data_IF_514668162657
#
_entry.id   IF_514668162657
#
_cell.length_a   1.000
_cell.length_b   1.000
_cell.length_c   1.000
_cell.angle_alpha   90.00
_cell.angle_beta   90.00
_cell.angle_gamma   90.00
#
_symmetry.space_group_name_H-M   'P 1'
#
loop_
_entity.id
_entity.type
_entity.pdbx_description
1 polymer ?
#
# COMPACT_ATOMS: atom_id res chain seq x y z
N UNK A 1 -7.85 30.27 -4.70
CA UNK A 1 -7.95 28.89 -4.64
C UNK A 1 -8.90 28.78 -3.36
N UNK A 2 -10.20 28.25 -3.35
CA UNK A 2 -11.29 27.68 -2.51
C UNK A 2 -10.38 26.46 -1.45
N UNK A 3 -11.08 26.36 -0.14
CA UNK A 3 -10.88 25.37 0.91
C UNK A 3 -11.17 24.06 0.20
N UNK A 4 -12.41 24.15 -0.17
CA UNK A 4 -13.32 23.18 -0.69
C UNK A 4 -12.38 21.96 -2.10
N UNK A 5 -12.02 23.22 -2.77
CA UNK A 5 -11.32 22.84 -4.16
C UNK A 5 -10.19 22.34 -3.58
N UNK A 6 -9.15 22.03 -2.91
CA UNK A 6 -8.14 21.95 -1.89
C UNK A 6 -8.44 20.54 -1.83
N UNK A 7 -9.18 20.59 -0.65
CA UNK A 7 -9.26 19.13 -0.44
C UNK A 7 -9.60 18.28 -1.47
N UNK A 8 -10.83 18.65 -2.02
CA UNK A 8 -11.68 17.83 -3.08
C UNK A 8 -10.46 17.45 -3.84
N UNK A 9 -9.30 18.04 -4.37
CA UNK A 9 -8.42 18.09 -5.47
C UNK A 9 -7.39 17.13 -4.72
N UNK A 10 -6.88 16.85 -3.86
CA UNK A 10 -5.87 16.32 -2.78
C UNK A 10 -6.73 15.00 -3.11
N UNK A 11 -7.81 14.88 -2.12
CA UNK A 11 -8.43 13.64 -1.70
C UNK A 11 -8.48 13.02 -2.83
N UNK A 12 -9.42 13.48 -3.84
CA UNK A 12 -9.50 12.28 -5.42
C UNK A 12 -7.98 11.99 -5.52
N UNK A 13 -7.15 12.84 -5.71
CA UNK A 13 -5.64 12.44 -6.16
C UNK A 13 -5.19 11.16 -5.35
N UNK A 14 -5.10 11.70 -3.96
CA UNK A 14 -4.72 10.69 -2.92
C UNK A 14 -5.16 9.22 -3.28
N UNK A 15 -7.00 8.98 -3.65
CA UNK A 15 -7.52 8.18 -3.71
C UNK A 15 -7.09 7.44 -5.15
N UNK A 16 -6.60 8.22 -6.39
CA UNK A 16 -6.53 7.59 -7.29
C UNK A 16 -4.98 6.73 -7.59
N UNK A 17 -3.96 7.92 -6.55
CA UNK A 17 -2.99 7.39 -6.94
C UNK A 17 -2.94 6.15 -5.97
N UNK A 18 -3.99 6.20 -4.60
CA UNK A 18 -3.92 5.01 -3.35
C UNK A 18 -4.32 3.43 -4.21
N UNK A 19 -5.60 3.86 -4.84
CA UNK A 19 -5.89 2.87 -5.80
C UNK A 19 -4.77 1.85 -6.69
N UNK A 20 -4.42 2.85 -7.22
CA UNK A 20 -2.88 1.83 -8.16
C UNK A 20 -1.94 1.34 -7.73
N UNK A 21 -1.71 2.23 -6.24
CA UNK A 21 -0.58 1.67 -5.59
C UNK A 21 -0.89 0.25 -4.50
N UNK A 22 -2.58 0.18 -4.39
CA UNK A 22 -3.11 -0.52 -3.48
C UNK A 22 -3.30 -1.76 -4.30
N UNK A 23 -3.59 -1.60 -6.08
CA UNK A 23 -4.26 -2.49 -6.12
C UNK A 23 -2.33 -3.53 -6.90
N UNK A 24 -1.38 -2.41 -7.36
CA UNK A 24 0.11 -3.13 -7.46
C UNK A 24 0.40 -4.05 -6.51
N UNK A 25 0.50 -3.63 -5.49
CA UNK A 25 1.25 -4.03 -4.19
C UNK A 25 0.16 -4.82 -3.47
N UNK A 26 -0.90 -5.00 -3.68
CA UNK A 26 -2.11 -6.45 -3.24
C UNK A 26 -1.89 -7.23 -4.71
N UNK A 27 -1.35 -6.84 -5.61
CA UNK A 27 -1.43 -8.06 -7.08
C UNK A 27 0.02 -9.11 -6.64
N UNK A 28 1.48 -8.13 -6.41
CA UNK A 28 2.55 -8.64 -6.19
C UNK A 28 2.68 -9.74 -5.04
N UNK A 29 2.17 -8.40 -3.91
CA UNK A 29 2.07 -9.20 -2.45
C UNK A 29 0.89 -10.74 -2.35
N UNK A 30 -0.02 -10.86 -3.20
CA UNK A 30 -1.16 -11.84 -3.30
C UNK A 30 -0.35 -13.06 -4.13
N UNK A 31 0.08 -13.09 -5.01
CA UNK A 31 1.02 -13.41 -5.72
C UNK A 31 2.70 -14.22 -5.39
N UNK A 32 3.37 -13.52 -4.37
CA UNK A 32 4.28 -14.05 -3.67
C UNK A 32 4.02 -14.59 -2.63
N UNK A 33 2.75 -14.40 -1.25
CA UNK A 33 1.59 -15.18 -1.35
C UNK A 33 1.97 -16.52 -1.16
N UNK A 34 0.79 -16.44 -2.26
CA UNK A 34 0.55 -17.86 -3.13
C UNK A 34 2.12 -19.07 -3.63
N UNK A 35 3.04 -18.02 -4.09
CA UNK A 35 3.70 -19.23 -3.80
C UNK A 35 4.46 -19.36 -2.89
N UNK A 36 5.19 -18.57 -1.89
CA UNK A 36 5.61 -19.14 -0.48
C UNK A 36 4.95 -20.60 0.15
N UNK A 37 3.82 -20.34 0.51
CA UNK A 37 2.71 -21.45 0.71
C UNK A 37 2.95 -22.64 -0.03
N UNK A 38 3.23 -22.66 -1.07
CA UNK A 38 3.38 -24.12 -2.07
C UNK A 38 4.50 -24.02 -2.56
N UNK A 39 6.02 -23.50 -1.93
CA UNK A 39 7.39 -23.68 -2.10
C UNK A 39 7.27 -24.24 -1.18
N UNK A 40 7.32 -24.12 0.03
CA UNK A 40 6.81 -24.76 1.62
C UNK A 40 6.47 -25.73 1.44
N UNK A 41 5.29 -26.38 0.78
CA UNK A 41 4.51 -27.31 0.86
C UNK A 41 5.17 -28.24 -0.52
N UNK A 42 5.47 -27.78 -1.53
CA UNK A 42 6.98 -28.23 -2.50
C UNK A 42 7.81 -28.64 -1.87
N UNK A 43 8.03 -28.31 -1.18
CA UNK A 43 9.81 -28.70 -0.58
C UNK A 43 9.54 -29.98 0.63
N UNK A 44 8.01 -29.64 0.85
CA UNK A 44 7.75 -30.81 2.05
C UNK A 44 7.52 -32.03 1.31
N UNK A 45 6.67 -32.04 -0.09
CA UNK A 45 6.18 -32.94 -0.47
C UNK A 45 6.92 -33.48 -1.60
N UNK A 46 8.68 -32.57 -1.85
CA UNK A 46 9.27 -33.38 -2.83
C UNK A 46 10.00 -34.52 -2.92
N UNK A 47 10.15 -35.11 -1.53
CA UNK A 47 10.58 -36.01 -1.49
C UNK A 47 9.28 -37.31 -1.91
N UNK A 48 8.56 -36.98 -2.10
CA UNK A 48 7.40 -37.63 -2.14
C UNK A 48 6.83 -37.62 -3.31
N UNK A 49 7.38 -37.15 -4.79
CA UNK A 49 6.78 -36.67 -5.77
C UNK A 49 7.59 -36.95 -6.19
N UNK A 50 6.90 -38.20 -7.14
CA UNK A 50 7.38 -39.04 -8.67
C UNK A 50 7.92 -38.24 -9.87
N UNK A 51 8.59 -38.35 -10.41
CA UNK A 51 8.76 -37.62 -11.90
C UNK A 51 7.61 -37.27 -12.80
N UNK A 52 6.28 -38.09 -12.42
CA UNK A 52 5.43 -37.96 -13.32
C UNK A 52 4.34 -37.03 -12.52
N UNK A 53 4.78 -35.97 -11.63
CA UNK A 53 3.91 -35.09 -10.52
C UNK A 53 4.62 -34.06 -10.91
N UNK A 54 5.76 -33.98 -11.88
CA UNK A 54 6.51 -32.43 -11.78
C UNK A 54 5.17 -31.34 -12.99
N UNK A 55 4.96 -31.89 -13.62
CA UNK A 55 4.18 -31.14 -14.67
C UNK A 55 2.74 -30.78 -14.15
N UNK A 56 2.27 -31.42 -13.13
CA UNK A 56 1.13 -30.90 -12.79
C UNK A 56 1.30 -29.93 -11.37
N UNK A 57 2.39 -30.09 -10.80
CA UNK A 57 2.84 -29.55 -9.81
C UNK A 57 3.24 -27.99 -10.62
N UNK A 58 4.21 -27.60 -11.53
CA UNK A 58 4.30 -26.24 -11.79
C UNK A 58 2.98 -25.96 -12.40
N UNK A 59 1.55 -26.69 -12.95
CA UNK A 59 0.80 -26.25 -13.39
C UNK A 59 -0.19 -25.70 -12.31
N UNK A 60 -0.34 -25.96 -11.28
CA UNK A 60 -0.15 -25.81 -9.69
C UNK A 60 -0.13 -24.67 -9.43
N UNK A 61 1.59 -24.00 -9.04
CA UNK A 61 2.37 -23.07 -9.44
C UNK A 61 1.25 -21.58 -10.08
N UNK A 62 1.55 -22.46 -11.29
CA UNK A 62 0.79 -21.43 -12.10
C UNK A 62 -0.44 -20.33 -11.63
N UNK A 63 -1.44 -21.87 -11.58
CA UNK A 63 -2.86 -21.06 -10.96
C UNK A 63 -2.69 -20.25 -9.63
N UNK A 64 -2.37 -20.82 -8.65
CA UNK A 64 -2.02 -20.13 -7.17
C UNK A 64 -1.33 -18.85 -7.80
N UNK A 65 -0.69 -19.07 -8.40
CA UNK A 65 0.37 -17.36 -8.56
C UNK A 65 -1.13 -16.15 -9.20
N UNK A 66 -2.16 -17.19 -9.91
CA UNK A 66 -2.47 -16.31 -10.56
C UNK A 66 -4.05 -15.73 -9.82
N UNK A 67 -4.32 -16.84 -8.73
CA UNK A 67 -5.47 -16.97 -7.76
C UNK A 67 -4.76 -15.79 -6.69
N UNK A 68 -3.85 -15.89 -6.03
CA UNK A 68 -3.04 -14.93 -5.20
C UNK A 68 -3.15 -13.60 -5.83
N UNK A 69 -2.63 -13.20 -6.91
CA UNK A 69 -2.22 -11.96 -7.70
C UNK A 69 -4.21 -11.40 -7.28
N UNK A 70 -4.76 -11.99 -8.25
CA UNK A 70 -6.40 -11.84 -8.19
C UNK A 70 -6.76 -11.39 -7.00
N UNK A 71 -6.53 -12.25 -6.26
CA UNK A 71 -6.77 -11.61 -4.44
C UNK A 71 -6.50 -10.83 -4.01
N UNK A 72 -4.95 -10.36 -4.33
CA UNK A 72 -4.40 -9.47 -3.71
C UNK A 72 -4.59 -7.80 -4.75
N UNK A 73 -5.35 -8.31 -5.67
CA UNK A 73 -5.95 -6.91 -6.12
C UNK A 73 -7.50 -6.77 -6.09
N UNK A 74 -7.92 -8.03 -5.74
CA UNK A 74 -9.34 -7.49 -4.92
C UNK A 74 -9.17 -6.97 -3.74
N UNK A 75 -8.79 -7.17 -2.72
CA UNK A 75 -8.04 -6.37 -1.62
C UNK A 75 -7.60 -5.34 -1.71
N UNK A 76 -6.06 -5.27 -2.24
CA UNK A 76 -5.84 -4.15 -2.70
C UNK A 76 -6.06 -2.94 -3.26
N UNK A 77 -7.11 -2.90 -4.06
CA UNK A 77 -7.96 -1.78 -4.77
C UNK A 77 -8.90 -1.22 -3.60
N UNK A 78 -10.11 -1.55 -2.93
CA UNK A 78 -10.36 -1.43 -1.86
C UNK A 78 -9.46 -0.30 -0.68
N UNK A 79 -8.84 -1.11 -0.21
CA UNK A 79 -7.73 -0.24 0.95
C UNK A 79 -6.91 0.56 -0.09
N UNK A 80 -6.36 0.79 -0.95
CA UNK A 80 -5.65 1.17 -1.32
C UNK A 80 -6.38 2.75 -1.73
N UNK A 81 -7.90 2.70 -2.35
CA UNK A 81 -8.21 4.01 -2.42
C UNK A 81 -8.93 4.52 -1.37
N UNK A 82 -9.42 3.97 -0.05
CA UNK A 82 -9.70 3.91 1.23
C UNK A 82 -8.68 4.89 1.94
N UNK A 83 -6.94 4.02 1.60
CA UNK A 83 -5.74 4.76 2.24
C UNK A 83 -5.67 5.75 1.97
N UNK A 84 -5.55 6.00 0.73
CA UNK A 84 -4.85 7.25 -0.43
C UNK A 84 -6.03 8.59 -0.02
N UNK A 85 -7.44 8.28 -0.16
CA UNK A 85 -8.21 9.20 0.08
C UNK A 85 -7.99 9.61 1.39
N UNK A 86 -7.89 9.08 2.36
CA UNK A 86 -7.61 9.48 4.15
C UNK A 86 -6.31 10.21 3.84
N UNK A 87 -5.09 9.75 3.24
CA UNK A 87 -4.02 10.60 3.14
C UNK A 87 -4.07 11.59 2.34
N UNK A 88 -4.80 12.04 0.95
CA UNK A 88 -5.08 13.24 0.17
C UNK A 88 -5.70 13.89 1.19
N UNK A 89 -6.56 13.67 2.01
CA UNK A 89 -7.65 14.16 3.11
C UNK A 89 -6.90 14.87 3.99
N UNK A 90 -5.98 14.39 4.52
CA UNK A 90 -4.91 15.02 5.47
C UNK A 90 -3.65 15.77 4.90
N UNK A 91 -2.75 15.37 3.99
CA UNK A 91 -2.46 15.94 3.06
C UNK A 91 -2.79 17.71 2.74
N UNK A 92 -4.00 17.61 2.50
CA UNK A 92 -4.97 18.87 2.37
C UNK A 92 -5.06 19.33 3.43
N UNK A 93 -5.62 18.88 4.52
CA UNK A 93 -5.66 19.22 5.55
C UNK A 93 -4.33 20.25 6.59
N UNK A 94 -3.40 19.29 6.20
CA UNK A 94 -1.79 20.25 6.64
C UNK A 94 -1.62 20.97 5.65
N UNK A 95 -1.65 21.27 4.73
CA UNK A 95 -1.31 22.37 3.28
C UNK A 95 -1.69 23.35 3.53
N UNK A 96 -3.32 23.36 4.39
CA UNK A 96 -4.23 24.51 4.20
C UNK A 96 -4.02 25.22 5.46
N UNK A 97 -3.54 24.78 6.68
CA UNK A 97 -3.47 25.06 8.07
C UNK A 97 -2.30 25.75 8.20
N UNK A 98 -1.16 25.20 7.57
CA UNK A 98 0.25 25.50 7.66
C UNK A 98 1.21 26.23 6.35
N UNK A 99 0.88 25.38 5.43
CA UNK A 99 1.62 26.18 3.98
C UNK A 99 0.77 26.92 2.89
N UNK A 100 -0.48 27.43 3.23
CA UNK A 100 -1.32 28.28 2.73
C UNK A 100 -0.89 29.58 2.84
N UNK A 101 -0.38 30.32 2.49
CA UNK A 101 -0.13 30.36 1.22
C UNK A 101 1.44 29.88 1.27
N UNK A 102 1.83 29.18 -0.25
CA UNK A 102 3.32 28.33 -0.38
C UNK A 102 4.30 29.07 -0.17
N UNK A 103 5.32 29.85 0.96
CA UNK A 103 6.23 30.29 0.84
C UNK A 103 7.37 29.07 0.72
N UNK A 104 7.51 28.02 1.63
CA UNK A 104 8.55 27.60 1.39
C UNK A 104 8.18 25.81 0.85
N UNK A 105 8.79 25.76 -0.50
CA UNK A 105 8.07 24.45 -1.40
C UNK A 105 8.81 23.47 -1.23
N UNK A 106 9.98 23.54 -0.61
CA UNK A 106 11.17 22.67 0.21
C UNK A 106 10.84 22.01 1.35
N UNK A 107 10.23 23.15 1.73
CA UNK A 107 10.22 22.30 3.50
C UNK A 107 8.63 21.83 3.84
N UNK A 108 7.52 22.68 2.63
CA UNK A 108 6.55 21.46 2.29
C UNK A 108 6.68 20.43 1.56
N UNK A 109 7.40 20.23 0.69
CA UNK A 109 7.33 18.87 0.04
C UNK A 109 7.92 17.58 0.83
N UNK A 110 9.15 18.09 1.81
CA UNK A 110 9.31 17.00 3.44
C UNK A 110 8.28 17.14 3.91
N UNK A 111 7.90 17.63 4.44
CA UNK A 111 6.61 17.35 5.69
C UNK A 111 5.47 16.66 4.95
N UNK A 112 5.17 16.84 4.02
CA UNK A 112 4.15 15.82 3.77
C UNK A 112 4.54 15.17 3.36
N UNK A 113 5.78 15.03 2.49
CA UNK A 113 6.15 13.19 2.45
C UNK A 113 6.00 12.37 3.30
N UNK A 114 7.13 13.26 4.55
CA UNK A 114 6.86 12.61 6.16
C UNK A 114 5.55 11.83 6.58
N UNK A 115 4.40 13.44 6.85
CA UNK A 115 3.52 13.06 7.58
C UNK A 115 2.77 11.77 6.66
N UNK A 116 2.70 11.92 5.08
CA UNK A 116 2.15 10.71 4.69
C UNK A 116 2.63 9.44 4.80
N UNK A 117 3.98 9.33 4.81
CA UNK A 117 4.68 8.07 4.86
C UNK A 117 4.34 7.47 6.48
N UNK A 118 4.82 8.46 7.49
CA UNK A 118 3.97 7.87 8.86
C UNK A 118 2.80 7.59 9.15
N UNK A 119 1.82 8.14 8.48
CA UNK A 119 0.14 7.98 8.50
C UNK A 119 -0.02 6.27 7.43
N UNK A 120 0.89 6.31 6.44
CA UNK A 120 0.66 4.89 5.85
C UNK A 120 1.16 3.94 7.14
N UNK A 121 2.47 4.26 7.02
CA UNK A 121 3.17 3.24 7.91
C UNK A 121 2.20 2.35 8.87
N UNK A 122 2.23 3.11 9.81
CA UNK A 122 1.17 3.16 11.06
C UNK A 122 -0.01 2.68 10.37
N UNK A 123 -0.68 2.79 9.79
CA UNK A 123 -2.51 2.62 9.30
C UNK A 123 -2.18 1.08 8.49
N UNK A 124 -0.70 0.82 7.73
CA UNK A 124 -0.67 -0.65 7.23
C UNK A 124 -0.29 -1.60 8.48
N UNK A 125 1.03 -0.87 9.36
CA UNK A 125 1.03 -1.75 10.76
C UNK A 125 -0.41 -2.32 11.57
N UNK A 126 -1.08 -1.07 11.52
CA UNK A 126 -2.48 -1.90 12.52
C UNK A 126 -3.51 -2.61 11.31
N UNK A 127 -3.78 -2.41 10.32
CA UNK A 127 -3.87 -3.42 9.11
C UNK A 127 -4.15 -4.74 9.53
N UNK A 128 -2.12 -4.66 9.33
CA UNK A 128 -1.70 -6.24 9.21
C UNK A 128 -1.47 -6.95 10.51
N UNK A 129 -1.17 -6.01 11.89
CA UNK A 129 -1.66 -6.69 13.08
C UNK A 129 -3.14 -6.90 13.22
N UNK A 130 -3.77 -6.53 12.85
CA UNK A 130 -5.41 -6.78 13.07
C UNK A 130 -5.52 -8.40 12.55
N UNK A 131 -5.37 -8.91 11.11
CA UNK A 131 -5.44 -9.72 10.47
C UNK A 131 -4.46 -10.81 10.70
N UNK A 132 -3.21 -10.31 11.60
CA UNK A 132 -2.51 -11.16 12.02
C UNK A 132 -2.87 -12.17 13.58
N UNK A 133 -3.43 -11.02 14.28
CA UNK A 133 -3.88 -11.40 15.69
C UNK A 133 -5.45 -11.94 15.03
N UNK A 134 -6.41 -11.93 13.96
CA UNK A 134 -7.06 -12.92 13.82
C UNK A 134 -6.92 -14.38 13.38
N UNK A 135 -5.70 -13.76 12.63
CA UNK A 135 -4.99 -15.83 12.29
C UNK A 135 -4.54 -16.32 13.79
N UNK A 136 -4.00 -15.35 14.38
CA UNK A 136 -3.24 -16.31 15.59
C UNK A 136 -4.42 -16.77 16.24
N UNK A 137 -5.51 -16.25 16.86
CA UNK A 137 -6.69 -16.72 17.23
C UNK A 137 -6.93 -17.99 17.22
N UNK A 138 -6.77 -18.33 16.14
CA UNK A 138 -7.44 -19.27 15.10
C UNK A 138 -6.69 -20.24 15.25
N UNK A 139 -5.18 -20.62 14.88
CA UNK A 139 -4.26 -20.93 14.73
C UNK A 139 -3.52 -21.72 16.05
N UNK A 140 -3.38 -20.96 16.56
CA UNK A 140 -2.64 -21.09 18.35
C UNK A 140 -1.01 -20.28 17.59
N UNK A 141 -0.99 -20.19 16.57
CA UNK A 141 0.29 -19.66 15.92
C UNK A 141 1.49 -18.39 16.77
N UNK A 142 2.87 -19.04 16.54
CA UNK A 142 4.22 -17.88 17.30
C UNK A 142 3.44 -16.68 17.14
N UNK A 143 3.33 -16.02 17.70
CA UNK A 143 3.23 -14.13 17.72
C UNK A 143 4.13 -13.52 17.13
N UNK A 144 5.69 -13.76 17.98
CA UNK A 144 6.82 -12.31 17.60
C UNK A 144 7.40 -12.99 16.04
N UNK A 145 7.34 -13.82 15.46
CA UNK A 145 7.45 -13.84 13.99
C UNK A 145 6.72 -13.35 13.00
N UNK A 146 5.50 -13.26 13.06
CA UNK A 146 4.33 -12.75 12.79
C UNK A 146 4.73 -11.01 12.83
N UNK A 147 5.05 -10.35 13.75
CA UNK A 147 4.96 -9.12 13.92
C UNK A 147 6.54 -8.87 12.72
N UNK A 148 7.32 -9.61 13.14
CA UNK A 148 8.77 -8.66 11.87
C UNK A 148 8.26 -9.21 10.03
N UNK A 149 7.32 -10.20 10.15
CA UNK A 149 6.85 -10.21 8.47
C UNK A 149 5.78 -8.71 8.30
N UNK A 150 5.12 -8.23 9.20
CA UNK A 150 4.01 -7.16 9.11
C UNK A 150 4.72 -5.90 8.79
N UNK A 151 6.36 -5.80 9.34
CA UNK A 151 7.47 -4.65 9.18
C UNK A 151 7.58 -4.09 7.53
N UNK A 152 7.68 -5.16 6.65
CA UNK A 152 8.16 -5.14 5.91
C UNK A 152 6.53 -4.60 4.61
N UNK A 153 5.57 -4.84 4.57
CA UNK A 153 4.48 -4.19 3.76
C UNK A 153 4.39 -2.89 4.37
N UNK A 154 4.48 -2.53 5.71
CA UNK A 154 4.44 -1.36 6.70
C UNK A 154 5.46 -0.38 5.78
N UNK A 155 6.56 -0.51 5.41
CA UNK A 155 7.44 0.27 4.91
C UNK A 155 7.20 0.16 3.43
N UNK A 156 7.12 -0.61 3.23
CA UNK A 156 6.68 -0.61 1.68
C UNK A 156 5.67 0.55 1.33
N UNK A 157 4.34 0.74 2.29
CA UNK A 157 3.56 1.66 2.28
C UNK A 157 3.64 3.03 2.53
N UNK A 158 4.47 2.87 3.16
CA UNK A 158 5.53 4.54 3.58
C UNK A 158 6.15 4.82 2.71
N UNK A 159 6.78 4.37 2.29
CA UNK A 159 7.65 4.80 1.03
C UNK A 159 7.23 5.36 0.10
N UNK A 160 5.85 3.70 -0.24
CA UNK A 160 4.88 4.23 -1.59
C UNK A 160 4.04 5.53 -1.35
N UNK A 161 3.59 6.03 -0.25
CA UNK A 161 2.94 7.10 0.12
C UNK A 161 3.80 8.57 0.36
N UNK A 162 5.05 8.60 0.25
CA UNK A 162 5.81 9.47 0.19
C UNK A 162 6.04 9.75 -1.15
N UNK A 163 6.03 8.83 -1.78
CA UNK A 163 6.49 9.31 -3.78
C UNK A 163 5.30 9.36 -4.09
N UNK A 164 4.09 9.21 -3.54
CA UNK A 164 2.67 9.76 -3.84
C UNK A 164 2.21 11.51 -3.61
N UNK A 165 2.95 11.54 -2.38
CA UNK A 165 2.94 13.09 -1.73
C UNK A 165 3.79 13.73 -2.19
N UNK A 166 4.36 13.24 -2.81
CA UNK A 166 5.77 14.14 -3.92
C UNK A 166 4.79 14.85 -4.95
N UNK A 167 4.46 14.02 -5.67
CA UNK A 167 3.16 14.42 -7.04
C UNK A 167 2.66 14.96 -6.55
N UNK A 168 1.69 15.01 -5.69
CA UNK A 168 0.62 16.04 -4.66
C UNK A 168 0.92 16.99 -4.76
N UNK A 169 2.21 17.22 -4.26
CA UNK A 169 2.60 18.24 -3.65
C UNK A 169 3.27 19.39 -5.07
N UNK A 170 3.63 18.36 -5.84
CA UNK A 170 3.58 19.82 -7.16
C UNK A 170 2.69 20.05 -7.93
N UNK A 171 1.70 18.93 -7.86
CA UNK A 171 0.63 19.70 -8.34
C UNK A 171 -0.13 20.63 -7.94
N UNK A 172 0.03 20.92 -6.23
CA UNK A 172 -0.63 22.03 -5.61
C UNK A 172 0.65 23.05 -6.10
N UNK A 173 1.96 22.76 -6.12
CA UNK A 173 2.57 24.45 -6.21
C UNK A 173 2.30 24.65 -7.74
N UNK A 174 2.59 24.01 -8.93
CA UNK A 174 2.02 24.35 -10.05
C UNK A 174 0.02 24.98 -10.14
N UNK A 175 -0.55 24.95 -9.42
CA UNK A 175 -1.62 25.94 -9.77
C UNK A 175 -1.64 27.24 -8.88
N UNK A 176 -0.23 27.18 -7.83
CA UNK A 176 -0.76 28.51 -7.44
C UNK A 176 1.14 29.25 -8.47
N UNK A 177 1.83 28.47 -9.35
CA UNK A 177 2.73 29.47 -10.05
C UNK A 177 2.41 30.31 -11.51
N UNK A 178 0.87 29.30 -11.55
CA UNK A 178 0.62 30.00 -12.69
C UNK A 178 -0.06 31.59 -12.42
N UNK A 179 0.57 32.47 -12.84
CA UNK A 179 0.01 33.76 -12.92
C UNK A 179 -1.77 34.17 -13.77
N UNK A 180 -2.25 34.46 -12.99
CA UNK A 180 -3.81 34.54 -14.04
C UNK A 180 -3.36 35.78 -15.28
N UNK A 181 -3.47 34.95 -16.03
CA UNK A 181 -3.59 35.86 -17.41
C UNK A 181 -5.15 35.84 -17.98
#
# INVERSE_FOLDING_TARGET
MTTARLLWGMTWRGGAWGLLAGTMLGTAYGALFGNGVLLIKLAQEWQTLGPENILPGIAAVGILILVGAVMGALFGVPTGLLVGSLNGLLVGMITRAFFFPPRDARAYRRVIAVASALFTSIASWIGFLAIMLFYANREKANVPMLAVIVLIPALIAGVGAGLISRMISRWYENQNLEPET
#
